data_IF_483257398431
#
_entry.id   IF_483257398431
#
_cell.length_a   1.000
_cell.length_b   1.000
_cell.length_c   1.000
_cell.angle_alpha   90.00
_cell.angle_beta   90.00
_cell.angle_gamma   90.00
#
_symmetry.space_group_name_H-M   'P 1'
#
loop_
_entity.id
_entity.type
_entity.pdbx_description
1 polymer ?
2 water ?
#
# COMPACT_ATOMS: atom_id res chain seq x y z
N UNK A 14 18.92 18.82 33.01
CA UNK A 14 17.71 18.24 32.41
C UNK A 14 16.70 19.32 32.01
N UNK A 15 16.18 19.20 30.79
CA UNK A 15 15.26 20.18 30.22
C UNK A 15 13.88 20.15 30.87
N UNK A 16 13.00 21.04 30.42
CA UNK A 16 11.60 21.02 30.84
C UNK A 16 10.97 19.68 30.51
N UNK A 17 9.92 19.29 31.25
CA UNK A 17 9.22 18.04 30.93
C UNK A 17 8.59 18.10 29.54
N UNK A 18 7.89 19.18 29.23
CA UNK A 18 7.27 19.33 27.92
C UNK A 18 8.33 19.52 26.82
N UNK A 19 9.48 20.05 27.21
CA UNK A 19 10.60 20.22 26.28
C UNK A 19 11.23 18.86 26.00
N UNK A 20 11.34 18.06 27.05
CA UNK A 20 11.99 16.76 26.96
C UNK A 20 11.24 15.85 25.98
N UNK A 21 9.91 15.93 26.04
CA UNK A 21 9.04 15.19 25.13
C UNK A 21 9.23 15.63 23.68
N UNK A 22 9.39 16.94 23.50
CA UNK A 22 9.58 17.52 22.18
C UNK A 22 10.77 16.84 21.51
N UNK A 23 11.84 16.67 22.29
CA UNK A 23 13.05 16.01 21.83
C UNK A 23 12.85 14.51 21.62
N UNK A 24 12.11 13.88 22.53
CA UNK A 24 11.76 12.48 22.36
C UNK A 24 11.07 12.30 21.01
N UNK A 25 10.06 13.13 20.75
CA UNK A 25 9.36 13.08 19.47
C UNK A 25 10.34 13.16 18.31
N UNK A 26 11.16 14.21 18.31
CA UNK A 26 12.15 14.42 17.26
C UNK A 26 13.06 13.22 17.11
N UNK A 27 13.60 12.75 18.24
CA UNK A 27 14.51 11.62 18.21
C UNK A 27 13.83 10.41 17.59
N UNK A 28 12.52 10.31 17.82
CA UNK A 28 11.72 9.21 17.28
C UNK A 28 11.63 9.21 15.76
N UNK A 29 11.31 10.35 15.16
CA UNK A 29 11.17 10.42 13.71
C UNK A 29 12.48 10.11 12.99
N UNK A 30 13.59 10.38 13.66
CA UNK A 30 14.90 10.09 13.09
C UNK A 30 15.05 8.62 12.72
N UNK A 31 14.25 7.77 13.35
CA UNK A 31 14.28 6.33 13.10
C UNK A 31 13.62 5.93 11.77
N UNK A 32 12.57 6.66 11.40
CA UNK A 32 11.80 6.30 10.22
C UNK A 32 12.69 6.01 8.99
N UNK A 33 13.56 6.97 8.63
CA UNK A 33 14.51 6.73 7.53
C UNK A 33 15.30 5.45 7.75
N UNK A 34 15.81 5.29 8.97
CA UNK A 34 16.60 4.11 9.34
C UNK A 34 15.82 2.79 9.21
N UNK A 35 14.59 2.77 9.71
CA UNK A 35 13.77 1.57 9.62
C UNK A 35 13.36 1.26 8.16
N UNK A 36 13.18 2.30 7.34
CA UNK A 36 12.82 2.06 5.95
C UNK A 36 13.84 1.12 5.30
N UNK A 37 15.13 1.34 5.59
CA UNK A 37 16.23 0.55 5.01
C UNK A 37 16.97 -0.20 6.11
N UNK A 38 16.88 -1.53 6.12
CA UNK A 38 17.33 -2.26 7.28
C UNK A 38 17.97 -3.62 7.11
N UNK A 39 19.07 -3.81 7.85
CA UNK A 39 19.69 -5.11 8.00
C UNK A 39 18.64 -6.11 8.45
N UNK A 40 18.88 -7.39 8.22
CA UNK A 40 18.02 -8.42 8.78
C UNK A 40 18.82 -9.37 9.67
N UNK A 44 17.02 -16.50 7.82
CA UNK A 44 17.83 -17.37 8.68
C UNK A 44 17.31 -18.81 8.67
N UNK A 45 18.23 -19.76 8.49
CA UNK A 45 17.90 -21.18 8.48
C UNK A 45 17.10 -21.57 9.71
N UNK A 46 17.52 -21.08 10.87
CA UNK A 46 16.75 -21.27 12.09
C UNK A 46 15.94 -20.02 12.42
N UNK A 47 14.70 -20.01 11.94
CA UNK A 47 13.79 -18.90 12.14
C UNK A 47 12.47 -19.45 12.70
N UNK A 48 12.05 -18.93 13.84
CA UNK A 48 10.82 -19.40 14.47
C UNK A 48 9.62 -18.65 13.96
N UNK A 49 8.88 -19.24 13.03
CA UNK A 49 7.66 -18.63 12.54
C UNK A 49 6.81 -18.17 13.73
N UNK A 50 6.53 -19.10 14.64
CA UNK A 50 5.66 -18.79 15.76
C UNK A 50 6.34 -17.94 16.82
N UNK A 51 7.58 -18.29 17.18
CA UNK A 51 8.28 -17.50 18.19
C UNK A 51 8.46 -16.06 17.71
N UNK A 52 8.53 -15.87 16.39
CA UNK A 52 8.66 -14.52 15.85
C UNK A 52 7.42 -13.70 16.14
N UNK A 53 6.27 -14.22 15.73
CA UNK A 53 5.04 -13.46 15.88
C UNK A 53 4.68 -13.24 17.34
N UNK A 54 5.13 -14.13 18.21
CA UNK A 54 4.92 -13.96 19.63
C UNK A 54 5.65 -12.72 20.11
N UNK A 55 6.95 -12.65 19.81
CA UNK A 55 7.79 -11.57 20.29
C UNK A 55 7.31 -10.21 19.78
N UNK A 56 6.92 -10.17 18.50
CA UNK A 56 6.49 -8.93 17.88
C UNK A 56 5.25 -8.38 18.55
N UNK A 57 4.30 -9.28 18.84
CA UNK A 57 3.09 -8.92 19.55
C UNK A 57 3.41 -8.30 20.91
N UNK A 58 4.20 -9.01 21.69
CA UNK A 58 4.63 -8.51 22.99
C UNK A 58 5.23 -7.14 22.81
N UNK A 59 6.09 -7.01 21.80
CA UNK A 59 6.77 -5.76 21.56
C UNK A 59 5.72 -4.67 21.47
N UNK A 60 4.72 -4.90 20.62
CA UNK A 60 3.61 -3.97 20.41
C UNK A 60 2.85 -3.62 21.68
N UNK A 61 2.49 -4.63 22.45
CA UNK A 61 1.76 -4.40 23.69
C UNK A 61 2.53 -3.42 24.54
N UNK A 62 3.81 -3.74 24.73
CA UNK A 62 4.70 -2.90 25.52
C UNK A 62 4.69 -1.47 25.00
N UNK A 63 4.79 -1.30 23.69
CA UNK A 63 4.76 0.04 23.12
C UNK A 63 3.49 0.80 23.55
N UNK A 64 2.33 0.22 23.29
CA UNK A 64 1.08 0.88 23.66
C UNK A 64 0.92 1.13 25.19
N UNK A 65 1.41 0.22 26.04
CA UNK A 65 1.44 0.48 27.49
C UNK A 65 2.13 1.80 27.75
N UNK A 66 3.26 2.00 27.10
CA UNK A 66 4.02 3.20 27.34
C UNK A 66 3.22 4.38 26.86
N UNK A 67 2.60 4.24 25.70
CA UNK A 67 1.78 5.31 25.16
C UNK A 67 0.70 5.69 26.16
N UNK A 68 -0.02 4.68 26.65
CA UNK A 68 -1.06 4.88 27.64
C UNK A 68 -0.51 5.53 28.90
N UNK A 69 0.63 5.02 29.38
CA UNK A 69 1.23 5.54 30.60
C UNK A 69 1.49 7.03 30.45
N UNK A 70 2.22 7.39 29.41
CA UNK A 70 2.57 8.79 29.18
C UNK A 70 1.31 9.63 29.06
N UNK A 71 0.32 9.11 28.33
CA UNK A 71 -0.89 9.87 28.06
C UNK A 71 -1.62 10.23 29.35
N UNK A 72 -1.89 9.23 30.18
CA UNK A 72 -2.58 9.45 31.43
C UNK A 72 -1.81 10.43 32.30
N UNK A 73 -0.49 10.25 32.34
CA UNK A 73 0.36 11.05 33.21
C UNK A 73 0.39 12.50 32.78
N UNK A 74 0.66 12.74 31.50
CA UNK A 74 0.80 14.11 31.04
C UNK A 74 -0.54 14.76 30.78
N UNK A 75 -1.61 14.10 31.21
CA UNK A 75 -2.95 14.66 31.12
C UNK A 75 -3.30 15.48 32.34
N UNK A 76 -2.51 15.38 33.39
CA UNK A 76 -2.90 15.96 34.65
C UNK A 76 -1.79 16.78 35.31
N UNK A 77 -2.14 17.52 36.35
CA UNK A 77 -1.17 18.35 37.04
C UNK A 77 -1.00 17.93 38.50
N UNK A 78 0.19 18.20 39.06
CA UNK A 78 1.27 18.84 38.32
C UNK A 78 1.90 17.85 37.36
N UNK A 79 2.72 18.31 36.43
CA UNK A 79 3.49 17.39 35.59
C UNK A 79 4.50 16.68 36.47
N UNK A 80 5.09 15.61 35.95
CA UNK A 80 6.21 14.95 36.65
C UNK A 80 7.45 15.84 36.71
N UNK A 81 8.35 15.54 37.64
CA UNK A 81 9.64 16.22 37.73
C UNK A 81 10.47 15.96 36.47
N UNK A 82 11.52 16.78 36.25
CA UNK A 82 12.30 16.60 35.02
C UNK A 82 12.94 15.23 34.96
N UNK A 83 13.43 14.72 36.08
CA UNK A 83 14.07 13.42 36.10
C UNK A 83 13.06 12.30 35.90
N UNK A 84 11.86 12.47 36.45
CA UNK A 84 10.78 11.52 36.25
C UNK A 84 10.46 11.42 34.77
N UNK A 85 10.31 12.58 34.14
CA UNK A 85 10.09 12.65 32.71
C UNK A 85 11.21 11.91 31.95
N UNK A 86 12.44 12.08 32.43
CA UNK A 86 13.58 11.42 31.83
C UNK A 86 13.36 9.92 31.79
N UNK A 87 12.93 9.36 32.92
CA UNK A 87 12.67 7.93 32.94
C UNK A 87 11.60 7.57 31.92
N UNK A 88 10.48 8.31 31.94
CA UNK A 88 9.38 8.00 31.03
C UNK A 88 9.91 7.96 29.60
N UNK A 89 10.65 9.00 29.23
CA UNK A 89 11.18 9.09 27.88
C UNK A 89 12.01 7.86 27.53
N UNK A 90 12.78 7.38 28.49
CA UNK A 90 13.62 6.22 28.25
C UNK A 90 12.78 4.98 28.02
N UNK A 91 11.77 4.79 28.87
CA UNK A 91 10.88 3.65 28.72
C UNK A 91 10.30 3.63 27.32
N UNK A 92 9.96 4.81 26.82
CA UNK A 92 9.33 4.94 25.50
C UNK A 92 10.31 4.50 24.42
N UNK A 93 11.53 5.04 24.50
CA UNK A 93 12.58 4.68 23.56
C UNK A 93 12.91 3.19 23.62
N UNK A 94 13.04 2.68 24.83
CA UNK A 94 13.34 1.27 25.04
C UNK A 94 12.28 0.42 24.34
N UNK A 95 11.01 0.75 24.59
CA UNK A 95 9.89 0.00 24.01
C UNK A 95 9.95 0.07 22.50
N UNK A 96 10.27 1.24 21.97
CA UNK A 96 10.37 1.39 20.53
C UNK A 96 11.55 0.57 19.98
N UNK A 97 12.73 0.79 20.55
CA UNK A 97 13.93 0.05 20.13
C UNK A 97 13.64 -1.45 20.10
N UNK A 98 13.01 -1.95 21.15
CA UNK A 98 12.75 -3.38 21.27
C UNK A 98 11.84 -3.86 20.16
N UNK A 99 10.89 -3.01 19.77
CA UNK A 99 9.94 -3.40 18.75
C UNK A 99 10.61 -3.49 17.39
N UNK A 100 11.34 -2.44 17.03
CA UNK A 100 12.09 -2.43 15.79
C UNK A 100 13.02 -3.64 15.73
N UNK A 101 13.72 -3.91 16.83
CA UNK A 101 14.63 -5.04 16.91
C UNK A 101 13.96 -6.33 16.44
N UNK A 102 12.73 -6.55 16.91
CA UNK A 102 11.97 -7.72 16.49
C UNK A 102 11.74 -7.67 14.99
N UNK A 103 11.31 -6.51 14.49
CA UNK A 103 11.10 -6.38 13.07
C UNK A 103 12.35 -6.82 12.32
N UNK A 104 13.51 -6.32 12.76
CA UNK A 104 14.78 -6.61 12.09
C UNK A 104 15.14 -8.09 12.14
N UNK A 105 14.35 -8.87 12.88
CA UNK A 105 14.55 -10.31 12.96
C UNK A 105 13.91 -11.06 11.78
N UNK A 106 13.06 -10.38 11.02
CA UNK A 106 12.41 -11.01 9.89
C UNK A 106 13.31 -11.03 8.65
N UNK A 107 13.57 -12.24 8.11
CA UNK A 107 14.45 -12.45 6.95
C UNK A 107 13.75 -12.20 5.62
N UNK A 108 14.42 -11.54 4.67
CA UNK A 108 13.88 -11.37 3.32
C UNK A 108 13.45 -12.73 2.80
N UNK A 109 14.22 -13.73 3.20
CA UNK A 109 13.88 -15.14 3.11
C UNK A 109 12.37 -15.41 3.13
N UNK A 110 11.68 -14.78 4.06
CA UNK A 110 10.27 -15.07 4.34
C UNK A 110 9.26 -14.43 3.38
N UNK A 111 9.76 -13.60 2.48
CA UNK A 111 8.89 -12.89 1.54
C UNK A 111 9.09 -11.40 1.58
N UNK A 112 9.38 -10.83 0.42
CA UNK A 112 9.55 -9.39 0.30
C UNK A 112 8.24 -8.66 0.62
N UNK A 113 7.15 -9.19 0.07
CA UNK A 113 5.84 -8.63 0.33
C UNK A 113 5.46 -8.68 1.81
N UNK A 114 5.76 -9.81 2.44
CA UNK A 114 5.50 -10.01 3.85
C UNK A 114 6.29 -8.98 4.64
N UNK A 115 7.55 -8.82 4.26
CA UNK A 115 8.45 -7.93 4.97
C UNK A 115 8.03 -6.48 4.79
N UNK A 116 7.50 -6.14 3.62
CA UNK A 116 7.08 -4.77 3.40
C UNK A 116 5.97 -4.42 4.37
N UNK A 117 5.06 -5.37 4.60
CA UNK A 117 3.91 -5.11 5.45
C UNK A 117 4.34 -5.02 6.90
N UNK A 118 5.24 -5.89 7.31
CA UNK A 118 5.70 -5.80 8.68
C UNK A 118 6.46 -4.49 8.84
N UNK A 119 7.26 -4.15 7.83
CA UNK A 119 8.01 -2.90 7.87
C UNK A 119 7.07 -1.71 8.02
N UNK A 120 6.04 -1.67 7.18
CA UNK A 120 5.07 -0.59 7.20
C UNK A 120 4.33 -0.49 8.52
N UNK A 121 4.01 -1.62 9.11
CA UNK A 121 3.37 -1.62 10.41
C UNK A 121 4.37 -1.05 11.42
N UNK A 122 5.62 -1.49 11.32
CA UNK A 122 6.66 -1.03 12.24
C UNK A 122 6.82 0.48 12.17
N UNK A 123 6.89 1.00 10.96
CA UNK A 123 6.96 2.44 10.80
C UNK A 123 5.72 3.14 11.40
N UNK A 124 4.52 2.61 11.10
CA UNK A 124 3.27 3.19 11.59
C UNK A 124 3.27 3.37 13.09
N UNK A 125 3.79 2.36 13.76
CA UNK A 125 3.90 2.38 15.19
C UNK A 125 4.87 3.48 15.60
N UNK A 126 6.09 3.44 15.04
CA UNK A 126 7.10 4.42 15.38
C UNK A 126 6.57 5.83 15.18
N UNK A 127 5.97 6.06 14.01
CA UNK A 127 5.45 7.38 13.65
C UNK A 127 4.30 7.78 14.57
N UNK A 128 3.36 6.88 14.78
CA UNK A 128 2.29 7.12 15.73
C UNK A 128 2.84 7.56 17.08
N UNK A 129 3.79 6.80 17.62
CA UNK A 129 4.31 7.11 18.94
C UNK A 129 4.93 8.49 18.95
N UNK A 130 5.51 8.87 17.81
CA UNK A 130 6.11 10.19 17.70
C UNK A 130 5.03 11.26 17.68
N UNK A 131 3.92 11.00 16.99
CA UNK A 131 2.84 11.98 16.88
C UNK A 131 2.30 12.32 18.25
N UNK A 132 2.15 11.28 19.07
CA UNK A 132 1.59 11.41 20.41
C UNK A 132 2.49 12.25 21.30
N UNK A 133 3.79 11.99 21.22
CA UNK A 133 4.77 12.68 22.04
C UNK A 133 4.74 14.17 21.76
N UNK A 134 4.67 14.53 20.48
CA UNK A 134 4.43 15.92 20.11
C UNK A 134 3.16 16.48 20.76
N UNK A 135 2.05 15.80 20.52
CA UNK A 135 0.75 16.23 21.02
C UNK A 135 0.78 16.51 22.52
N UNK A 136 1.45 15.63 23.26
CA UNK A 136 1.53 15.77 24.69
C UNK A 136 2.40 16.96 25.09
N UNK A 137 3.21 17.45 24.15
CA UNK A 137 4.18 18.51 24.41
C UNK A 137 3.61 19.92 24.34
N UNK A 138 2.40 20.05 23.79
CA UNK A 138 1.77 21.36 23.68
C UNK A 138 0.73 21.59 24.76
N UNK A 153 -5.85 8.69 17.69
CA UNK A 153 -5.23 7.53 18.36
C UNK A 153 -4.31 6.73 17.44
N UNK A 154 -3.57 7.45 16.61
CA UNK A 154 -2.64 6.85 15.66
C UNK A 154 -1.84 5.70 16.27
N UNK A 155 -1.20 5.93 17.40
CA UNK A 155 -0.34 4.91 17.99
C UNK A 155 -1.09 3.65 18.38
N UNK A 156 -2.17 3.83 19.15
CA UNK A 156 -2.91 2.69 19.65
C UNK A 156 -3.44 1.88 18.46
N UNK A 157 -4.13 2.56 17.56
CA UNK A 157 -4.61 1.91 16.36
C UNK A 157 -3.47 1.11 15.72
N UNK A 158 -2.33 1.78 15.54
CA UNK A 158 -1.17 1.12 14.91
C UNK A 158 -0.75 -0.14 15.65
N UNK A 159 -0.76 -0.09 16.98
CA UNK A 159 -0.41 -1.25 17.79
C UNK A 159 -1.48 -2.33 17.69
N UNK A 160 -2.75 -1.93 17.58
CA UNK A 160 -3.84 -2.85 17.29
C UNK A 160 -3.54 -3.74 16.07
N UNK A 161 -3.00 -3.14 15.02
CA UNK A 161 -2.75 -3.83 13.74
C UNK A 161 -2.02 -5.17 13.81
N UNK A 162 -1.18 -5.38 14.82
CA UNK A 162 -0.34 -6.58 14.86
C UNK A 162 -1.06 -7.89 14.49
N UNK A 163 -2.09 -8.26 15.26
CA UNK A 163 -2.85 -9.47 14.93
C UNK A 163 -3.35 -9.52 13.49
N UNK A 164 -3.77 -8.38 12.93
CA UNK A 164 -4.34 -8.35 11.59
C UNK A 164 -3.33 -8.69 10.51
N UNK A 165 -2.22 -7.98 10.51
CA UNK A 165 -1.23 -8.15 9.47
C UNK A 165 -0.91 -9.62 9.26
N UNK A 166 -0.89 -10.05 7.98
CA UNK A 166 -0.58 -11.41 7.51
C UNK A 166 0.73 -11.96 8.08
N UNK A 167 0.80 -13.28 8.18
CA UNK A 167 1.94 -13.93 8.81
C UNK A 167 2.64 -14.90 7.85
N UNK A 168 2.24 -14.88 6.58
CA UNK A 168 2.94 -15.61 5.52
C UNK A 168 2.78 -14.91 4.18
N UNK A 169 3.76 -15.08 3.31
CA UNK A 169 3.79 -14.31 2.08
C UNK A 169 2.57 -14.53 1.18
N UNK A 170 1.85 -15.64 1.40
CA UNK A 170 0.64 -15.87 0.62
C UNK A 170 -0.45 -14.88 1.03
N UNK A 171 -0.75 -14.83 2.32
CA UNK A 171 -1.74 -13.90 2.81
C UNK A 171 -1.32 -12.46 2.50
N UNK A 172 -0.02 -12.20 2.59
CA UNK A 172 0.51 -10.87 2.29
C UNK A 172 0.22 -10.53 0.84
N UNK A 173 0.50 -11.47 -0.06
CA UNK A 173 0.20 -11.28 -1.47
C UNK A 173 -1.29 -11.04 -1.66
N UNK A 174 -2.10 -11.87 -1.00
CA UNK A 174 -3.54 -11.74 -1.14
C UNK A 174 -3.98 -10.35 -0.72
N UNK A 175 -3.46 -9.90 0.40
CA UNK A 175 -3.77 -8.57 0.90
C UNK A 175 -3.41 -7.52 -0.14
N UNK A 176 -2.21 -7.63 -0.69
CA UNK A 176 -1.70 -6.62 -1.59
C UNK A 176 -2.62 -6.55 -2.80
N UNK A 177 -2.99 -7.74 -3.27
CA UNK A 177 -3.88 -7.85 -4.40
C UNK A 177 -5.23 -7.16 -4.13
N UNK A 178 -5.85 -7.43 -2.99
CA UNK A 178 -7.13 -6.78 -2.76
C UNK A 178 -6.98 -5.26 -2.62
N UNK A 179 -5.88 -4.80 -2.04
CA UNK A 179 -5.63 -3.35 -1.98
C UNK A 179 -5.65 -2.77 -3.40
N UNK A 180 -5.16 -3.55 -4.35
CA UNK A 180 -5.16 -3.11 -5.73
C UNK A 180 -6.55 -3.08 -6.33
N UNK A 181 -7.23 -4.22 -6.25
CA UNK A 181 -8.61 -4.29 -6.72
C UNK A 181 -9.39 -3.07 -6.24
N UNK A 182 -9.31 -2.82 -4.93
CA UNK A 182 -10.02 -1.70 -4.36
C UNK A 182 -9.62 -0.36 -4.97
N UNK A 183 -8.32 -0.12 -5.15
CA UNK A 183 -7.87 1.15 -5.72
C UNK A 183 -8.43 1.36 -7.12
N UNK A 184 -8.25 0.35 -7.96
CA UNK A 184 -8.81 0.41 -9.30
C UNK A 184 -10.32 0.66 -9.27
N UNK A 185 -11.03 -0.14 -8.48
CA UNK A 185 -12.47 0.02 -8.31
C UNK A 185 -12.85 1.48 -8.02
N UNK A 186 -12.14 2.12 -7.11
CA UNK A 186 -12.44 3.51 -6.81
C UNK A 186 -12.21 4.43 -8.01
N UNK A 187 -11.09 4.24 -8.69
CA UNK A 187 -10.76 5.06 -9.85
C UNK A 187 -11.91 5.03 -10.86
N UNK A 188 -12.29 3.80 -11.21
CA UNK A 188 -13.47 3.51 -11.99
C UNK A 188 -14.61 4.41 -11.52
N UNK A 189 -15.12 4.14 -10.33
CA UNK A 189 -16.26 4.90 -9.79
C UNK A 189 -16.07 6.41 -9.93
N UNK A 190 -14.88 6.91 -9.60
CA UNK A 190 -14.63 8.35 -9.68
C UNK A 190 -14.86 8.87 -11.10
N UNK A 191 -14.23 8.23 -12.08
CA UNK A 191 -14.39 8.66 -13.46
C UNK A 191 -15.84 8.57 -13.90
N UNK A 192 -16.52 7.51 -13.50
CA UNK A 192 -17.92 7.30 -13.88
C UNK A 192 -18.82 8.41 -13.33
N UNK A 193 -18.74 8.65 -12.03
CA UNK A 193 -19.46 9.78 -11.45
C UNK A 193 -19.08 11.05 -12.20
N UNK A 194 -17.78 11.23 -12.42
CA UNK A 194 -17.26 12.40 -13.11
C UNK A 194 -17.98 12.61 -14.44
N UNK A 195 -18.04 11.57 -15.23
CA UNK A 195 -18.70 11.63 -16.53
C UNK A 195 -20.19 11.92 -16.41
N UNK A 196 -20.88 11.19 -15.51
CA UNK A 196 -22.31 11.38 -15.32
C UNK A 196 -22.67 12.85 -15.11
N UNK A 197 -21.97 13.48 -14.18
CA UNK A 197 -22.24 14.84 -13.78
C UNK A 197 -21.96 15.82 -14.93
N UNK A 198 -21.10 15.42 -15.84
CA UNK A 198 -20.84 16.20 -17.05
C UNK A 198 -22.15 16.57 -17.74
N UNK A 199 -22.31 17.86 -18.07
CA UNK A 199 -23.55 18.40 -18.64
C UNK A 199 -24.32 17.38 -19.49
N UNK A 200 -25.53 17.02 -19.04
CA UNK A 200 -26.38 16.04 -19.73
C UNK A 200 -26.71 16.45 -21.16
N UNK A 229 -15.83 25.24 -23.34
CA UNK A 229 -14.60 25.39 -24.10
C UNK A 229 -13.53 24.43 -23.57
N UNK A 230 -12.53 24.97 -22.87
CA UNK A 230 -11.57 24.14 -22.16
C UNK A 230 -12.24 23.63 -20.90
N UNK A 231 -11.60 22.71 -20.19
CA UNK A 231 -12.15 22.21 -18.93
C UNK A 231 -13.50 21.52 -19.15
N UNK A 232 -13.84 21.31 -20.41
CA UNK A 232 -15.05 20.58 -20.78
C UNK A 232 -14.67 19.23 -21.34
N UNK A 233 -15.68 18.44 -21.69
CA UNK A 233 -15.45 17.23 -22.47
C UNK A 233 -16.22 17.36 -23.79
N UNK A 234 -15.54 17.10 -24.90
CA UNK A 234 -16.19 17.12 -26.20
C UNK A 234 -17.00 15.86 -26.41
N UNK A 235 -17.91 15.87 -27.39
CA UNK A 235 -18.57 14.64 -27.80
C UNK A 235 -17.49 13.61 -28.09
N UNK A 236 -16.48 14.02 -28.86
CA UNK A 236 -15.36 13.16 -29.20
C UNK A 236 -14.66 12.70 -27.92
N UNK A 237 -14.44 13.62 -27.00
CA UNK A 237 -13.86 13.28 -25.71
C UNK A 237 -14.70 12.20 -25.05
N UNK A 238 -16.01 12.46 -25.00
CA UNK A 238 -16.97 11.54 -24.39
C UNK A 238 -16.88 10.17 -25.00
N UNK A 239 -16.92 10.11 -26.32
CA UNK A 239 -16.88 8.85 -27.04
C UNK A 239 -15.62 8.05 -26.74
N UNK A 240 -14.49 8.73 -26.68
CA UNK A 240 -13.21 8.07 -26.40
C UNK A 240 -13.10 7.62 -24.95
N UNK A 241 -13.88 8.23 -24.08
CA UNK A 241 -13.84 7.86 -22.67
C UNK A 241 -14.39 6.44 -22.49
N UNK A 242 -15.47 6.13 -23.20
CA UNK A 242 -16.13 4.83 -23.09
C UNK A 242 -15.18 3.63 -23.09
N UNK A 243 -14.35 3.50 -24.14
CA UNK A 243 -13.39 2.39 -24.18
C UNK A 243 -12.43 2.46 -23.00
N UNK A 244 -11.88 3.65 -22.73
CA UNK A 244 -10.96 3.82 -21.61
C UNK A 244 -11.54 3.26 -20.33
N UNK A 245 -12.84 3.49 -20.10
CA UNK A 245 -13.47 3.05 -18.87
C UNK A 245 -13.60 1.53 -18.80
N UNK A 246 -14.04 0.92 -19.89
CA UNK A 246 -14.09 -0.53 -19.96
C UNK A 246 -12.69 -1.11 -19.70
N UNK A 247 -11.68 -0.49 -20.30
CA UNK A 247 -10.29 -0.94 -20.14
C UNK A 247 -9.92 -0.96 -18.65
N UNK A 248 -10.36 0.08 -17.94
CA UNK A 248 -10.10 0.12 -16.52
C UNK A 248 -10.84 -1.03 -15.84
N UNK A 249 -12.11 -1.21 -16.20
CA UNK A 249 -12.92 -2.31 -15.66
C UNK A 249 -12.26 -3.66 -15.94
N UNK A 250 -11.79 -3.85 -17.16
CA UNK A 250 -11.06 -5.05 -17.48
C UNK A 250 -9.85 -5.19 -16.54
N UNK A 251 -9.18 -4.08 -16.25
CA UNK A 251 -8.04 -4.10 -15.33
C UNK A 251 -8.41 -4.71 -13.99
N UNK A 252 -9.49 -4.21 -13.40
CA UNK A 252 -9.98 -4.74 -12.13
C UNK A 252 -10.30 -6.21 -12.31
N UNK A 253 -11.04 -6.53 -13.36
CA UNK A 253 -11.34 -7.91 -13.68
C UNK A 253 -10.07 -8.74 -13.61
N UNK A 254 -8.98 -8.22 -14.18
CA UNK A 254 -7.69 -8.89 -14.19
C UNK A 254 -7.15 -9.16 -12.79
N UNK A 255 -7.12 -8.11 -11.96
CA UNK A 255 -6.54 -8.24 -10.65
C UNK A 255 -7.37 -9.24 -9.85
N UNK A 256 -8.68 -9.21 -10.04
CA UNK A 256 -9.57 -10.09 -9.29
C UNK A 256 -9.32 -11.52 -9.70
N UNK A 257 -9.06 -11.72 -11.00
CA UNK A 257 -8.79 -13.05 -11.51
C UNK A 257 -7.47 -13.55 -10.91
N UNK A 258 -6.48 -12.67 -10.87
CA UNK A 258 -5.19 -13.00 -10.31
C UNK A 258 -5.31 -13.35 -8.83
N UNK A 259 -5.97 -12.48 -8.06
CA UNK A 259 -6.19 -12.74 -6.63
C UNK A 259 -6.78 -14.14 -6.46
N UNK A 260 -7.87 -14.38 -7.17
CA UNK A 260 -8.59 -15.66 -7.10
C UNK A 260 -7.65 -16.83 -7.32
N UNK A 261 -6.91 -16.80 -8.42
CA UNK A 261 -5.96 -17.87 -8.71
C UNK A 261 -4.96 -18.03 -7.57
N UNK A 262 -4.44 -16.91 -7.06
CA UNK A 262 -3.51 -16.97 -5.94
C UNK A 262 -4.18 -17.62 -4.72
N UNK A 263 -5.39 -17.15 -4.42
CA UNK A 263 -6.14 -17.71 -3.31
C UNK A 263 -6.31 -19.21 -3.46
N UNK A 264 -6.77 -19.63 -4.64
CA UNK A 264 -7.10 -21.04 -4.86
C UNK A 264 -5.87 -21.94 -5.02
N UNK A 265 -4.84 -21.44 -5.69
CA UNK A 265 -3.69 -22.27 -6.03
C UNK A 265 -2.37 -21.86 -5.38
N UNK A 266 -2.31 -20.63 -4.87
CA UNK A 266 -1.09 -20.14 -4.27
C UNK A 266 -0.58 -21.07 -3.19
N UNK A 267 0.73 -21.21 -3.10
CA UNK A 267 1.32 -22.02 -2.04
C UNK A 267 2.43 -21.27 -1.30
N UNK A 268 2.27 -21.18 0.02
CA UNK A 268 3.18 -20.44 0.87
C UNK A 268 4.66 -20.58 0.49
N UNK A 269 5.07 -21.79 0.10
CA UNK A 269 6.48 -22.05 -0.26
C UNK A 269 6.98 -21.13 -1.36
N UNK A 270 6.09 -20.80 -2.29
CA UNK A 270 6.45 -20.09 -3.50
C UNK A 270 6.74 -18.61 -3.27
N UNK A 271 7.46 -18.32 -2.20
CA UNK A 271 7.82 -16.96 -1.82
C UNK A 271 8.21 -16.09 -3.00
N UNK A 272 9.10 -16.62 -3.84
CA UNK A 272 9.57 -15.89 -5.00
C UNK A 272 8.45 -15.59 -5.99
N UNK A 273 7.70 -16.60 -6.37
CA UNK A 273 6.67 -16.40 -7.37
C UNK A 273 5.58 -15.48 -6.85
N UNK A 274 5.21 -15.67 -5.58
CA UNK A 274 4.22 -14.78 -5.00
C UNK A 274 4.72 -13.36 -5.14
N UNK A 275 5.97 -13.13 -4.74
CA UNK A 275 6.58 -11.82 -4.85
C UNK A 275 6.53 -11.32 -6.29
N UNK A 276 6.85 -12.19 -7.24
CA UNK A 276 6.76 -11.86 -8.66
C UNK A 276 5.37 -11.39 -9.06
N UNK A 277 4.35 -12.23 -8.81
CA UNK A 277 3.02 -11.87 -9.28
C UNK A 277 2.61 -10.55 -8.63
N UNK A 278 2.87 -10.41 -7.33
CA UNK A 278 2.55 -9.17 -6.63
C UNK A 278 3.25 -7.98 -7.30
N UNK A 279 4.54 -8.12 -7.58
CA UNK A 279 5.30 -7.00 -8.13
C UNK A 279 4.68 -6.44 -9.42
N UNK A 280 4.37 -7.31 -10.36
CA UNK A 280 3.80 -6.83 -11.61
C UNK A 280 2.37 -6.34 -11.38
N UNK A 281 1.61 -7.05 -10.55
CA UNK A 281 0.25 -6.66 -10.18
C UNK A 281 0.17 -5.22 -9.70
N UNK A 282 1.17 -4.81 -8.93
CA UNK A 282 1.16 -3.50 -8.32
C UNK A 282 1.21 -2.40 -9.36
N UNK A 283 1.73 -2.72 -10.54
CA UNK A 283 1.87 -1.72 -11.59
C UNK A 283 0.53 -1.29 -12.16
N UNK A 284 -0.42 -2.22 -12.17
CA UNK A 284 -1.74 -1.97 -12.73
C UNK A 284 -2.35 -0.67 -12.20
N UNK A 285 -2.21 -0.47 -10.91
CA UNK A 285 -2.84 0.67 -10.28
C UNK A 285 -2.35 2.05 -10.77
N UNK A 286 -1.03 2.29 -10.72
CA UNK A 286 -0.56 3.59 -11.21
C UNK A 286 -0.86 3.78 -12.69
N UNK A 287 -0.83 2.70 -13.48
CA UNK A 287 -1.20 2.80 -14.87
C UNK A 287 -2.56 3.43 -14.92
N UNK A 288 -3.50 2.78 -14.24
CA UNK A 288 -4.88 3.23 -14.23
C UNK A 288 -4.93 4.67 -13.78
N UNK A 289 -4.19 4.95 -12.71
CA UNK A 289 -4.15 6.29 -12.15
C UNK A 289 -3.72 7.29 -13.23
N UNK A 290 -2.58 7.02 -13.87
CA UNK A 290 -2.10 7.84 -14.97
C UNK A 290 -3.17 8.02 -16.05
N UNK A 291 -3.77 6.90 -16.48
CA UNK A 291 -4.83 6.94 -17.50
C UNK A 291 -5.99 7.87 -17.10
N UNK A 292 -6.48 7.70 -15.89
CA UNK A 292 -7.59 8.49 -15.42
C UNK A 292 -7.25 9.97 -15.48
N UNK A 293 -6.08 10.31 -14.93
CA UNK A 293 -5.66 11.69 -14.81
C UNK A 293 -5.59 12.40 -16.16
N UNK A 294 -5.24 11.67 -17.21
CA UNK A 294 -5.18 12.25 -18.53
C UNK A 294 -6.56 12.39 -19.17
N UNK A 295 -7.51 11.58 -18.71
CA UNK A 295 -8.89 11.67 -19.20
C UNK A 295 -9.51 13.03 -18.86
N UNK A 296 -9.34 13.48 -17.62
CA UNK A 296 -9.92 14.76 -17.20
C UNK A 296 -9.35 15.90 -18.04
N UNK A 297 -10.21 16.89 -18.35
CA UNK A 297 -9.89 18.02 -19.22
C UNK A 297 -8.78 18.95 -18.70
N UNK A 298 -8.05 19.58 -19.62
CA UNK A 298 -8.22 19.26 -21.05
C UNK A 298 -7.60 17.90 -21.31
N UNK A 299 -8.34 17.03 -22.01
CA UNK A 299 -7.80 15.71 -22.27
C UNK A 299 -7.20 15.65 -23.67
N UNK A 300 -5.89 15.44 -23.72
CA UNK A 300 -5.23 15.24 -25.01
C UNK A 300 -5.47 13.81 -25.44
N UNK A 301 -6.03 13.65 -26.62
CA UNK A 301 -6.29 12.32 -27.14
C UNK A 301 -4.99 11.55 -27.30
N UNK A 302 -3.93 12.24 -27.73
CA UNK A 302 -2.65 11.61 -27.94
C UNK A 302 -2.16 10.98 -26.64
N UNK A 303 -2.19 11.74 -25.57
CA UNK A 303 -1.82 11.24 -24.25
C UNK A 303 -2.70 10.06 -23.80
N UNK A 304 -4.00 10.15 -24.02
CA UNK A 304 -4.88 9.06 -23.63
C UNK A 304 -4.45 7.78 -24.35
N UNK A 305 -4.15 7.87 -25.64
CA UNK A 305 -3.79 6.68 -26.40
C UNK A 305 -2.55 6.03 -25.80
N UNK A 306 -1.51 6.82 -25.61
CA UNK A 306 -0.27 6.37 -25.00
C UNK A 306 -0.49 5.66 -23.67
N UNK A 307 -1.14 6.34 -22.74
CA UNK A 307 -1.45 5.76 -21.44
C UNK A 307 -2.25 4.46 -21.54
N UNK A 308 -3.25 4.45 -22.39
CA UNK A 308 -4.04 3.26 -22.58
C UNK A 308 -3.10 2.12 -22.96
N UNK A 309 -2.26 2.36 -23.95
CA UNK A 309 -1.34 1.33 -24.40
C UNK A 309 -0.40 0.88 -23.27
N UNK A 310 0.05 1.82 -22.44
CA UNK A 310 0.90 1.44 -21.31
C UNK A 310 0.20 0.44 -20.41
N UNK A 311 -1.04 0.78 -20.02
CA UNK A 311 -1.88 -0.07 -19.18
C UNK A 311 -2.05 -1.45 -19.78
N UNK A 312 -2.30 -1.51 -21.08
CA UNK A 312 -2.54 -2.78 -21.71
C UNK A 312 -1.28 -3.62 -21.57
N UNK A 313 -0.16 -3.06 -22.01
CA UNK A 313 1.10 -3.76 -21.93
C UNK A 313 1.31 -4.30 -20.52
N UNK A 314 1.02 -3.47 -19.53
CA UNK A 314 1.09 -3.91 -18.14
C UNK A 314 0.20 -5.11 -17.82
N UNK A 315 -1.11 -4.96 -18.06
CA UNK A 315 -2.07 -6.03 -17.78
C UNK A 315 -1.54 -7.32 -18.39
N UNK A 316 -1.14 -7.23 -19.64
CA UNK A 316 -0.69 -8.42 -20.34
C UNK A 316 0.52 -9.01 -19.64
N UNK A 317 1.48 -8.17 -19.27
CA UNK A 317 2.65 -8.65 -18.56
C UNK A 317 2.23 -9.35 -17.27
N UNK A 318 1.25 -8.74 -16.58
CA UNK A 318 0.69 -9.32 -15.36
C UNK A 318 0.10 -10.69 -15.63
N UNK A 319 -0.79 -10.76 -16.61
CA UNK A 319 -1.42 -12.02 -16.97
C UNK A 319 -0.38 -13.07 -17.33
N UNK A 320 0.61 -12.68 -18.12
CA UNK A 320 1.63 -13.62 -18.59
C UNK A 320 2.40 -14.21 -17.42
N UNK A 321 2.77 -13.36 -16.46
CA UNK A 321 3.51 -13.82 -15.30
C UNK A 321 2.68 -14.77 -14.47
N UNK A 322 1.39 -14.49 -14.38
CA UNK A 322 0.46 -15.36 -13.65
C UNK A 322 0.33 -16.73 -14.32
N UNK A 323 0.17 -16.75 -15.65
CA UNK A 323 0.07 -18.00 -16.39
C UNK A 323 1.29 -18.92 -16.21
N UNK A 324 2.45 -18.33 -15.95
CA UNK A 324 3.68 -19.11 -15.81
C UNK A 324 3.91 -19.57 -14.37
N UNK A 325 3.30 -18.85 -13.44
CA UNK A 325 3.45 -19.16 -12.02
C UNK A 325 2.85 -20.51 -11.64
N UNK A 326 3.09 -20.92 -10.41
CA UNK A 326 2.53 -22.15 -9.88
C UNK A 326 1.04 -21.98 -9.65
N UNK A 327 0.52 -20.81 -10.00
CA UNK A 327 -0.83 -20.42 -9.62
C UNK A 327 -1.88 -20.70 -10.70
N UNK A 328 -1.40 -20.96 -11.91
CA UNK A 328 -2.23 -21.08 -13.10
C UNK A 328 -3.25 -22.24 -13.11
N UNK A 329 -4.31 -22.07 -13.91
CA UNK A 329 -5.40 -23.05 -14.13
C UNK A 329 -4.89 -24.38 -14.68
N UNK A 334 -9.20 -21.22 -21.00
CA UNK A 334 -9.50 -20.61 -19.70
C UNK A 334 -9.90 -19.11 -19.81
N UNK A 335 -10.08 -18.45 -18.68
CA UNK A 335 -10.63 -17.09 -18.68
C UNK A 335 -9.65 -16.04 -19.18
N UNK A 336 -8.37 -16.33 -19.06
CA UNK A 336 -7.35 -15.34 -19.39
C UNK A 336 -7.40 -14.93 -20.86
N UNK A 337 -7.54 -15.90 -21.76
CA UNK A 337 -7.60 -15.49 -23.17
C UNK A 337 -8.75 -14.53 -23.48
N UNK A 338 -9.93 -14.66 -22.88
CA UNK A 338 -11.00 -13.75 -23.26
C UNK A 338 -11.02 -12.43 -22.50
N UNK A 339 -10.39 -12.39 -21.34
CA UNK A 339 -10.07 -11.10 -20.78
C UNK A 339 -9.16 -10.35 -21.75
N UNK A 340 -8.25 -11.08 -22.38
CA UNK A 340 -7.31 -10.46 -23.31
C UNK A 340 -8.04 -9.98 -24.57
N UNK A 341 -9.04 -10.77 -25.00
CA UNK A 341 -9.93 -10.33 -26.07
C UNK A 341 -10.59 -9.00 -25.73
N UNK A 342 -11.21 -8.93 -24.55
CA UNK A 342 -11.85 -7.69 -24.13
C UNK A 342 -10.83 -6.55 -24.13
N UNK A 343 -9.68 -6.77 -23.49
CA UNK A 343 -8.63 -5.77 -23.43
C UNK A 343 -8.20 -5.32 -24.83
N UNK A 344 -7.94 -6.27 -25.73
CA UNK A 344 -7.51 -5.89 -27.08
C UNK A 344 -8.57 -5.05 -27.77
N UNK A 345 -9.83 -5.40 -27.55
CA UNK A 345 -10.92 -4.73 -28.25
C UNK A 345 -11.02 -3.28 -27.79
N UNK A 346 -10.90 -3.09 -26.48
CA UNK A 346 -10.85 -1.75 -25.93
C UNK A 346 -9.72 -0.97 -26.61
N UNK A 347 -8.50 -1.51 -26.55
CA UNK A 347 -7.37 -0.77 -27.07
C UNK A 347 -7.55 -0.55 -28.57
N UNK A 348 -8.12 -1.53 -29.26
CA UNK A 348 -8.32 -1.38 -30.69
C UNK A 348 -9.24 -0.22 -30.95
N UNK A 349 -10.27 -0.13 -30.11
CA UNK A 349 -11.26 0.90 -30.23
C UNK A 349 -10.62 2.26 -29.95
N UNK A 350 -9.77 2.30 -28.94
CA UNK A 350 -9.04 3.50 -28.59
C UNK A 350 -8.08 3.94 -29.70
N UNK A 351 -7.37 2.99 -30.30
CA UNK A 351 -6.50 3.32 -31.43
C UNK A 351 -7.34 3.94 -32.53
N UNK A 352 -8.52 3.39 -32.77
CA UNK A 352 -9.35 3.82 -33.89
C UNK A 352 -9.92 5.22 -33.66
N UNK A 353 -10.29 5.53 -32.43
CA UNK A 353 -10.87 6.83 -32.10
C UNK A 353 -9.82 7.94 -32.13
N UNK A 354 -8.58 7.55 -32.41
CA UNK A 354 -7.47 8.38 -32.07
C UNK A 354 -6.45 8.41 -33.21
N UNK A 355 -6.81 7.77 -34.33
CA UNK A 355 -5.87 7.60 -35.44
C UNK A 355 -5.32 8.90 -36.03
N UNK A 356 -6.15 9.93 -36.13
CA UNK A 356 -5.74 11.16 -36.80
C UNK A 356 -4.53 11.83 -36.12
N UNK A 357 -4.28 11.45 -34.87
CA UNK A 357 -3.17 12.02 -34.11
C UNK A 357 -1.82 11.50 -34.60
N UNK A 358 -1.79 10.26 -35.08
CA UNK A 358 -0.54 9.62 -35.42
C UNK A 358 -0.36 9.37 -36.92
N UNK A 359 -0.99 10.21 -37.75
CA UNK A 359 -1.09 9.93 -39.17
C UNK A 359 0.14 10.18 -40.06
N UNK A 360 0.72 11.37 -40.00
CA UNK A 360 1.80 11.68 -40.93
C UNK A 360 3.18 11.26 -40.41
#
# INVERSE_FOLDING_TARGET
MASATAPAAAVPTLASPLEQLRHLAEELRLLLPRVRVGEAQETTEEFNREMFWRRLNEAAVTVSREATTLTIVFSQLPLPSPQETQKFCEQVHAAIKAFIAVYYLLPKDQGITLRKLVRGATLDIVDGMAQLMEVLSVTPTQSPENNDLISYNSVWVACQQMPQIPRDNKAAALLMLTKNVDFVKDAHEEMEQAVEESDPYSGLLNDTEENNSDNHNHEDDVLGFPSNQDLYWSEDDQELIIPCLALVRASKACLKKIRMLVAENGKKDQVAQLDDIVDISDEISPSVDDLALSIYPPMSHLTVRINSAKLVSVLKKALEITKASHVTPQPEDSWIPLLINAIDHCMNRIKELTQSELEL
#
